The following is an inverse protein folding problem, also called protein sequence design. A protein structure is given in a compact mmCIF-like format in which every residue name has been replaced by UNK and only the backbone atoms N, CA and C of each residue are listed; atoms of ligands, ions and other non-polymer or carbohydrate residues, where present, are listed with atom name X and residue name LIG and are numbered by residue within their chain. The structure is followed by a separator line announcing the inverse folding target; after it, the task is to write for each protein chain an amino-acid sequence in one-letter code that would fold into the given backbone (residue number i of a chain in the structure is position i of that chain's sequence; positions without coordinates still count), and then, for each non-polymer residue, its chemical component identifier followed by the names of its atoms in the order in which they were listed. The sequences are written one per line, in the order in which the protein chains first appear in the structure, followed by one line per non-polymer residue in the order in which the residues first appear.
data_IF_446148983097
#
_entry.id   IF_446148983097
#
_cell.length_a   1.000
_cell.length_b   1.000
_cell.length_c   1.000
_cell.angle_alpha   90.00
_cell.angle_beta   90.00
_cell.angle_gamma   90.00
#
_symmetry.space_group_name_H-M   'P 1'
#
loop_
_entity.id
_entity.type
_entity.pdbx_description
1 polymer ?
#
# COMPACT_ATOMS: atom_id res chain seq x y z
N UNK A 1 -4.21 -8.64 18.69
CA UNK A 1 -3.57 -7.35 18.52
C UNK A 1 -2.66 -8.39 17.40
N UNK A 2 -2.58 -8.04 16.07
CA UNK A 2 -2.03 -8.11 15.04
C UNK A 2 -0.33 -8.06 15.58
N UNK A 3 0.86 -8.98 15.27
CA UNK A 3 1.52 -9.28 15.64
C UNK A 3 2.04 -8.15 14.70
N UNK A 4 2.29 -6.79 14.27
CA UNK A 4 2.45 -6.36 12.72
C UNK A 4 4.06 -6.32 12.55
N UNK A 5 4.67 -6.60 13.82
CA UNK A 5 6.56 -6.98 13.69
C UNK A 5 7.13 -8.21 12.90
N UNK A 6 5.82 -9.36 13.14
CA UNK A 6 5.85 -10.72 12.26
C UNK A 6 5.78 -10.15 10.62
N UNK A 7 4.43 -9.45 10.58
CA UNK A 7 4.22 -8.41 9.33
C UNK A 7 5.60 -7.63 8.70
N UNK A 8 6.13 -6.68 8.96
CA UNK A 8 7.58 -6.36 8.52
C UNK A 8 8.80 -7.44 8.80
N UNK A 9 8.75 -7.95 9.53
CA UNK A 9 9.49 -9.37 9.47
C UNK A 9 9.41 -10.10 7.67
N UNK A 10 8.06 -10.33 7.51
CA UNK A 10 7.30 -11.17 6.47
C UNK A 10 7.77 -10.44 5.34
N UNK A 11 7.33 -8.94 4.91
CA UNK A 11 7.84 -8.31 4.05
C UNK A 11 8.96 -8.22 3.68
N UNK A 12 10.16 -8.05 4.89
CA UNK A 12 11.60 -8.19 4.44
C UNK A 12 12.07 -9.41 3.65
N UNK A 13 11.76 -10.73 4.32
CA UNK A 13 11.60 -12.00 3.69
C UNK A 13 11.44 -11.68 2.06
N UNK A 14 10.15 -11.56 1.96
CA UNK A 14 9.43 -10.77 0.21
C UNK A 14 10.52 -10.55 -0.43
N UNK A 15 11.07 -9.53 0.08
CA UNK A 15 12.08 -8.27 -0.33
C UNK A 15 13.30 -9.15 -0.96
N UNK A 16 13.92 -9.93 0.14
CA UNK A 16 14.75 -11.12 0.19
C UNK A 16 14.60 -12.32 -1.15
N UNK A 17 13.43 -12.61 -1.18
CA UNK A 17 13.47 -13.60 -2.25
C UNK A 17 12.92 -13.29 -3.46
N UNK A 18 12.60 -11.81 -3.60
CA UNK A 18 12.67 -10.57 -4.87
C UNK A 18 14.27 -10.71 -5.30
N UNK A 19 14.97 -10.46 -4.55
CA UNK A 19 16.32 -9.89 -4.87
C UNK A 19 17.10 -11.48 -5.07
N UNK A 20 16.70 -12.48 -4.14
CA UNK A 20 16.97 -13.73 -5.07
C UNK A 20 16.89 -14.01 -6.13
N UNK A 21 15.57 -13.94 -6.91
CA UNK A 21 14.63 -14.43 -7.92
C UNK A 21 15.70 -13.41 -9.08
N UNK A 22 15.96 -12.21 -9.04
CA UNK A 22 16.31 -11.28 -10.03
C UNK A 22 17.58 -11.35 -10.10
N UNK A 23 18.27 -11.77 -9.14
CA UNK A 23 20.05 -12.58 -9.12
C UNK A 23 19.85 -13.99 -10.01
N UNK A 24 18.86 -14.62 -9.89
CA UNK A 24 18.49 -16.00 -10.31
C UNK A 24 18.63 -15.68 -12.00
N UNK A 25 17.77 -14.99 -11.92
CA UNK A 25 17.08 -14.25 -13.48
C UNK A 25 18.74 -13.41 -14.82
N UNK A 26 19.04 -12.53 -13.96
CA UNK A 26 20.15 -11.69 -14.31
C UNK A 26 21.32 -12.70 -14.57
N UNK A 27 21.59 -13.52 -13.44
CA UNK A 27 22.56 -14.49 -14.07
C UNK A 27 22.25 -15.50 -15.07
N UNK A 28 21.22 -16.02 -15.58
CA UNK A 28 21.03 -16.69 -16.49
C UNK A 28 20.66 -16.12 -18.13
N UNK A 29 20.80 -14.44 -17.82
CA UNK A 29 20.99 -13.89 -19.06
C UNK A 29 22.08 -13.34 -19.80
N UNK A 30 22.99 -13.15 -18.25
CA UNK A 30 24.32 -12.66 -18.78
C UNK A 30 25.37 -13.83 -18.49
N UNK A 31 24.75 -15.55 -17.85
CA UNK A 31 25.85 -16.47 -18.36
C UNK A 31 25.65 -17.35 -18.54
N UNK A 32 24.51 -17.48 -19.82
CA UNK A 32 24.05 -18.84 -19.67
C UNK A 32 24.60 -20.48 -20.22
N UNK A 33 26.20 -20.25 -20.62
CA UNK A 33 27.17 -21.52 -20.02
C UNK A 33 27.38 -21.96 -19.71
N UNK A 34 27.46 -20.96 -18.14
CA UNK A 34 27.79 -21.50 -16.79
C UNK A 34 26.67 -22.66 -16.49
N UNK A 35 25.64 -21.87 -16.55
CA UNK A 35 24.57 -22.76 -16.57
C UNK A 35 23.71 -24.01 -16.75
N UNK A 36 24.56 -23.68 -18.45
CA UNK A 36 24.23 -24.91 -19.33
C UNK A 36 25.44 -26.15 -18.51
N UNK A 37 26.82 -25.57 -18.23
CA UNK A 37 27.48 -26.69 -17.82
C UNK A 37 27.41 -26.70 -15.85
N UNK A 38 26.84 -26.06 -15.39
CA UNK A 38 26.14 -26.52 -13.99
C UNK A 38 25.15 -28.02 -14.41
N UNK A 39 24.28 -27.74 -15.58
CA UNK A 39 23.46 -28.88 -15.69
C UNK A 39 23.99 -29.74 -15.93
N UNK A 40 25.18 -29.50 -16.55
CA UNK A 40 25.79 -31.11 -17.16
C UNK A 40 26.37 -31.98 -15.81
N UNK A 41 27.01 -30.93 -15.12
CA UNK A 41 27.77 -31.41 -14.10
C UNK A 41 26.59 -32.32 -13.13
N UNK A 42 25.47 -31.51 -12.97
CA UNK A 42 24.72 -32.43 -12.07
C UNK A 42 23.46 -33.53 -12.53
N UNK A 43 23.79 -33.58 -13.71
CA UNK A 43 23.45 -34.88 -14.54
C UNK A 43 22.18 -34.19 -15.12
N UNK A 44 21.60 -33.25 -15.23
CA UNK A 44 19.97 -32.69 -15.55
C UNK A 44 20.26 -31.95 -17.02
N UNK A 45 18.95 -32.45 -17.87
CA UNK A 45 18.47 -31.47 -18.85
C UNK A 45 18.78 -29.80 -18.43
N UNK A 46 19.40 -29.21 -19.53
CA UNK A 46 19.49 -27.56 -19.02
C UNK A 46 18.18 -26.97 -19.34
N UNK A 47 17.18 -27.61 -19.65
CA UNK A 47 15.45 -26.85 -19.64
C UNK A 47 15.04 -27.89 -18.21
N UNK A 48 15.40 -28.15 -17.54
CA UNK A 48 14.98 -29.14 -16.43
C UNK A 48 15.52 -28.23 -15.31
N UNK A 49 16.68 -27.54 -15.64
CA UNK A 49 17.21 -26.81 -14.68
C UNK A 49 16.22 -25.25 -14.62
N UNK A 50 16.14 -24.78 -16.11
CA UNK A 50 15.38 -23.58 -16.38
C UNK A 50 14.05 -23.63 -15.34
N UNK A 51 13.35 -24.94 -15.77
CA UNK A 51 12.42 -25.35 -15.29
C UNK A 51 12.33 -24.97 -13.73
N UNK A 52 13.13 -25.36 -13.01
CA UNK A 52 13.56 -24.87 -12.00
C UNK A 52 13.53 -23.73 -11.26
N UNK A 53 14.42 -23.28 -12.06
CA UNK A 53 14.20 -21.50 -11.83
C UNK A 53 13.16 -20.89 -11.95
N UNK A 54 12.32 -21.00 -13.21
CA UNK A 54 11.03 -20.43 -13.09
C UNK A 54 10.29 -20.57 -12.05
N UNK A 55 10.16 -21.69 -11.44
CA UNK A 55 9.81 -22.26 -10.28
C UNK A 55 9.67 -21.45 -9.02
N UNK A 56 10.68 -20.67 -9.12
CA UNK A 56 11.48 -19.98 -7.97
C UNK A 56 10.28 -18.41 -8.02
N UNK A 57 10.36 -18.16 -9.29
CA UNK A 57 9.23 -16.86 -9.48
C UNK A 57 8.00 -17.10 -9.27
N UNK A 58 7.37 -18.14 -9.57
CA UNK A 58 5.74 -18.28 -9.32
C UNK A 58 5.81 -18.90 -7.73
N UNK A 59 7.04 -19.61 -7.30
CA UNK A 59 6.74 -19.37 -5.55
C UNK A 59 7.11 -17.30 -5.19
N UNK A 60 7.78 -16.74 -5.30
CA UNK A 60 7.75 -15.26 -5.38
C UNK A 60 6.29 -14.60 -4.96
N UNK A 61 5.59 -15.10 -6.19
CA UNK A 61 4.11 -14.65 -6.38
C UNK A 61 3.05 -15.34 -5.99
N UNK A 62 3.29 -16.45 -5.10
CA UNK A 62 2.59 -17.15 -3.96
C UNK A 62 2.80 -16.72 -2.84
N UNK A 63 4.05 -16.35 -2.77
CA UNK A 63 4.73 -15.41 -1.37
C UNK A 63 3.98 -14.17 -1.28
N UNK A 64 4.00 -13.44 -2.27
CA UNK A 64 3.50 -12.35 -2.55
C UNK A 64 1.75 -12.25 -2.04
N UNK A 65 1.31 -12.96 -2.71
CA UNK A 65 -0.16 -13.05 -2.37
C UNK A 65 -0.63 -13.65 -1.16
N UNK A 66 0.26 -14.60 -0.57
CA UNK A 66 -0.04 -15.14 1.02
C UNK A 66 0.47 -14.12 2.14
N UNK A 67 1.02 -13.02 1.53
CA UNK A 67 1.51 -12.03 2.23
C UNK A 67 0.14 -11.16 2.44
N UNK A 68 -0.25 -10.54 1.25
CA UNK A 68 -1.98 -9.87 1.27
C UNK A 68 -2.77 -10.20 1.61
N UNK A 69 -3.08 -12.17 1.15
CA UNK A 69 -3.92 -12.28 2.13
C UNK A 69 -3.76 -12.70 3.74
N UNK A 70 -3.08 -13.08 4.21
CA UNK A 70 -3.02 -12.99 5.72
C UNK A 70 -2.94 -11.90 6.06
N UNK A 71 -2.72 -10.32 5.73
CA UNK A 71 -2.76 -9.24 6.23
C UNK A 71 -3.79 -8.65 6.34
N UNK A 72 -5.07 -9.06 5.32
CA UNK A 72 -6.38 -8.42 5.13
C UNK A 72 -6.79 -9.68 6.04
N UNK A 73 -6.44 -10.88 6.29
CA UNK A 73 -7.21 -11.67 7.09
C UNK A 73 -7.25 -11.33 8.72
N UNK A 74 -6.01 -10.54 9.19
CA UNK A 74 -5.93 -10.59 10.06
C UNK A 74 -6.04 -9.14 10.71
N UNK A 75 -6.50 -8.34 9.87
CA UNK A 75 -7.31 -7.19 10.32
C UNK A 75 -8.55 -7.23 10.30
N UNK A 76 -9.52 -8.17 9.53
CA UNK A 76 -10.80 -8.47 9.61
C UNK A 76 -11.15 -9.36 10.89
N UNK A 77 -9.96 -10.11 11.44
CA UNK A 77 -9.87 -10.59 12.49
C UNK A 77 -9.80 -10.09 13.91
N UNK A 78 -8.84 -9.24 13.59
CA UNK A 78 -8.67 -7.81 14.98
C UNK A 78 -9.68 -6.98 15.30
N UNK A 79 -10.58 -6.39 13.95
CA UNK A 79 -12.03 -5.72 14.12
C UNK A 79 -13.00 -6.42 14.58
N UNK A 80 -13.28 -7.84 14.11
CA UNK A 80 -14.39 -8.89 14.74
C UNK A 80 -14.00 -8.94 16.21
N UNK A 81 -12.59 -9.68 16.36
CA UNK A 81 -12.83 -9.47 17.89
C UNK A 81 -12.69 -8.71 18.74
N UNK A 82 -12.60 -7.79 18.31
CA UNK A 82 -12.72 -5.96 19.20
C UNK A 82 -14.20 -5.68 19.26
N UNK A 83 -14.77 -6.00 18.17
CA UNK A 83 -16.32 -6.50 18.61
C UNK A 83 -17.05 -6.79 19.34
N UNK A 84 -16.46 -8.35 19.71
CA UNK A 84 -17.28 -9.04 20.37
C UNK A 84 -17.12 -9.08 21.69
N UNK A 85 -17.98 -8.72 22.37
CA UNK A 85 -17.81 -7.89 23.94
C UNK A 85 -17.72 -9.26 24.59
N UNK A 86 -17.64 -9.72 25.65
CA UNK A 86 -17.53 -10.76 26.64
C UNK A 86 -18.91 -10.66 27.39
N UNK A 87 -19.70 -10.21 26.78
CA UNK A 87 -21.21 -9.81 27.69
C UNK A 87 -22.20 -11.07 26.74
N UNK A 88 -22.30 -11.70 25.35
CA UNK A 88 -22.90 -11.88 24.58
C UNK A 88 -22.11 -13.55 24.06
N UNK A 89 -22.32 -14.07 24.95
CA UNK A 89 -21.90 -16.18 24.66
C UNK A 89 -22.38 -16.47 23.29
N UNK A 90 -23.34 -16.06 23.51
CA UNK A 90 -24.32 -16.87 21.63
C UNK A 90 -23.65 -16.26 20.55
N UNK A 91 -23.42 -14.53 20.72
CA UNK A 91 -22.59 -13.90 19.37
C UNK A 91 -21.73 -14.57 19.70
N UNK A 92 -20.59 -14.71 20.57
CA UNK A 92 -19.21 -15.30 20.20
C UNK A 92 -19.42 -16.76 20.02
N UNK A 93 -20.09 -17.49 20.26
CA UNK A 93 -20.37 -18.75 19.46
C UNK A 93 -20.95 -19.21 18.35
N UNK A 94 -21.69 -18.10 17.82
CA UNK A 94 -21.99 -18.04 16.25
C UNK A 94 -20.66 -17.29 15.57
N UNK A 95 -19.69 -16.50 15.84
CA UNK A 95 -19.24 -15.66 15.22
C UNK A 95 -17.68 -16.96 14.99
N UNK A 96 -17.56 -17.66 16.22
CA UNK A 96 -16.58 -18.36 16.24
C UNK A 96 -16.89 -20.00 15.11
N UNK A 97 -18.25 -19.96 15.03
CA UNK A 97 -18.97 -21.22 14.29
C UNK A 97 -18.96 -20.53 12.41
N UNK A 98 -19.56 -19.57 12.37
CA UNK A 98 -19.70 -18.98 11.13
C UNK A 98 -18.26 -18.48 10.47
N UNK A 99 -17.18 -17.40 11.08
CA UNK A 99 -16.30 -17.31 10.93
C UNK A 99 -14.84 -17.97 11.48
N UNK A 100 -14.38 -19.04 10.69
CA UNK A 100 -13.29 -20.22 11.35
C UNK A 100 -12.07 -19.54 11.36
N UNK A 101 -11.35 -18.73 11.50
CA UNK A 101 -9.68 -18.05 10.90
C UNK A 101 -9.39 -19.01 10.04
N UNK A 102 -9.31 -20.60 10.16
CA UNK A 102 -8.50 -21.62 9.17
C UNK A 102 -9.53 -22.17 8.12
N UNK A 103 -10.45 -21.29 8.00
CA UNK A 103 -11.33 -21.47 6.72
C UNK A 103 -11.47 -20.17 5.61
N UNK A 104 -11.33 -19.06 6.56
CA UNK A 104 -11.46 -18.00 5.85
C UNK A 104 -10.67 -17.44 5.25
N UNK A 105 -10.89 -17.09 3.59
CA UNK A 105 -9.76 -16.74 2.61
C UNK A 105 -10.26 -14.96 2.39
N UNK A 106 -9.79 -14.33 2.91
CA UNK A 106 -10.64 -12.80 2.09
C UNK A 106 -10.31 -12.24 0.95
N UNK A 107 -10.33 -11.78 -0.07
CA UNK A 107 -10.41 -11.25 -0.83
C UNK A 107 -9.26 -9.99 -0.29
N UNK A 108 -8.13 -9.94 -1.55
CA UNK A 108 -7.40 -9.16 -1.11
C UNK A 108 -6.57 -8.27 -2.13
N UNK A 109 -7.78 -7.48 -2.98
CA UNK A 109 -7.69 -6.73 -4.27
C UNK A 109 -7.94 -5.20 -3.52
N UNK A 110 -7.52 -4.39 -4.19
CA UNK A 110 -7.67 -2.89 -3.33
C UNK A 110 -9.26 -2.57 -3.23
N UNK A 111 -9.58 -3.10 -4.53
CA UNK A 111 -11.00 -2.86 -4.50
C UNK A 111 -11.82 -3.81 -3.56
N UNK A 112 -11.83 -4.98 -3.79
CA UNK A 112 -12.30 -6.19 -2.25
C UNK A 112 -12.09 -5.60 -1.18
N UNK A 113 -11.03 -4.89 -0.65
CA UNK A 113 -10.53 -4.67 0.71
C UNK A 113 -11.40 -3.61 1.07
N UNK A 114 -11.50 -2.57 0.11
CA UNK A 114 -12.48 -1.22 0.26
C UNK A 114 -14.13 -1.28 -0.06
N UNK A 115 -14.28 -2.42 -0.39
CA UNK A 115 -15.52 -3.04 -0.70
C UNK A 115 -16.02 -3.76 0.83
N UNK A 116 -15.29 -4.49 0.81
CA UNK A 116 -15.43 -6.19 2.18
C UNK A 116 -14.78 -6.10 3.44
N UNK A 117 -14.00 -4.71 3.41
CA UNK A 117 -13.40 -4.76 4.83
C UNK A 117 -13.87 -3.10 5.12
N UNK A 118 -13.64 -2.40 4.46
CA UNK A 118 -12.91 -0.77 4.87
C UNK A 118 -15.12 -0.16 4.90
N UNK A 119 -15.82 -0.97 4.22
CA UNK A 119 -17.05 -0.08 4.32
C UNK A 119 -18.03 -0.88 5.02
N UNK A 120 -17.75 -2.44 5.16
CA UNK A 120 -18.67 -3.33 5.77
C UNK A 120 -18.42 -3.66 7.34
N UNK A 121 -16.80 -3.94 7.80
CA UNK A 121 -16.60 -3.98 9.06
C UNK A 121 -16.09 -2.54 9.97
N UNK A 122 -15.76 -1.31 9.57
CA UNK A 122 -15.04 -0.42 10.06
C UNK A 122 -16.50 0.48 10.82
N UNK A 123 -16.84 0.65 11.19
CA UNK A 123 -17.86 1.26 11.63
C UNK A 123 -16.90 2.99 12.66
N UNK A 124 -17.68 3.51 11.49
CA UNK A 124 -17.07 5.23 11.63
C UNK A 124 -18.36 6.06 12.10
N UNK A 125 -18.38 7.02 12.70
CA UNK A 125 -19.53 7.73 13.41
C UNK A 125 -19.43 8.65 11.96
N UNK A 126 -20.40 8.02 10.28
CA UNK A 126 -20.57 8.66 9.71
C UNK A 126 -20.06 9.05 8.47
N UNK A 127 -18.42 8.50 9.03
CA UNK A 127 -16.94 8.98 7.91
C UNK A 127 -16.67 8.17 7.41
N UNK A 128 -16.98 7.65 6.08
CA UNK A 128 -16.57 6.94 5.42
C UNK A 128 -14.50 6.63 5.03
N UNK A 129 -14.18 5.94 5.51
CA UNK A 129 -13.03 5.38 5.51
C UNK A 129 -12.48 5.73 3.89
N UNK A 130 -11.27 6.10 3.47
CA UNK A 130 -10.93 5.71 1.91
C UNK A 130 -9.27 5.69 2.34
N UNK A 131 -9.18 4.72 1.27
CA UNK A 131 -7.37 5.09 1.23
C UNK A 131 -7.14 6.19 0.99
N UNK A 132 -5.60 6.53 1.58
CA UNK A 132 -4.87 8.26 1.04
C UNK A 132 -4.18 7.49 0.40
N UNK A 133 -4.08 7.25 -1.28
CA UNK A 133 -3.31 6.79 -2.00
C UNK A 133 -2.87 8.37 -2.72
N UNK A 134 -1.72 8.75 -1.77
CA UNK A 134 -0.98 10.28 -2.20
C UNK A 134 0.20 10.41 -2.83
N UNK A 135 0.25 10.89 -4.07
CA UNK A 135 1.28 11.04 -5.14
C UNK A 135 1.75 9.46 -5.84
N UNK A 136 0.58 8.62 -5.75
CA UNK A 136 1.26 7.10 -6.15
C UNK A 136 0.44 7.16 -7.64
N UNK A 137 1.41 6.60 -8.26
CA UNK A 137 1.09 6.34 -9.50
C UNK A 137 -0.01 5.95 -10.22
N UNK A 138 -0.49 6.23 -11.35
CA UNK A 138 -1.61 5.06 -12.01
C UNK A 138 -2.04 3.94 -12.06
N UNK A 139 -1.04 2.87 -11.64
CA UNK A 139 -0.92 1.56 -11.78
C UNK A 139 -0.81 0.86 -10.09
N UNK A 140 -0.45 1.53 -9.35
CA UNK A 140 -0.28 1.46 -7.78
C UNK A 140 -0.91 0.21 -7.44
N UNK A 141 -2.54 0.47 -7.62
CA UNK A 141 -2.96 -0.52 -7.51
C UNK A 141 -3.71 -1.80 -8.18
N UNK A 142 -3.34 -1.24 -9.46
CA UNK A 142 -3.80 -2.13 -10.57
C UNK A 142 -2.69 -3.06 -10.75
N UNK A 143 -1.14 -3.10 -10.57
CA UNK A 143 0.04 -4.34 -10.24
C UNK A 143 -0.29 -4.97 -9.34
N UNK A 144 -0.63 -4.35 -8.22
CA UNK A 144 -1.22 -5.30 -6.73
C UNK A 144 -2.36 -6.38 -7.34
N UNK A 145 -3.71 -5.62 -7.89
CA UNK A 145 -4.52 -6.33 -7.98
C UNK A 145 -4.14 -7.27 -9.13
N UNK A 146 -3.52 -6.82 -10.13
CA UNK A 146 -2.92 -7.85 -11.34
C UNK A 146 -2.51 -9.15 -10.77
N UNK A 147 -1.19 -9.24 -9.85
CA UNK A 147 -0.53 -10.26 -9.46
C UNK A 147 -1.74 -11.17 -8.46
N UNK A 148 -2.16 -10.74 -7.37
CA UNK A 148 -3.25 -11.27 -6.83
C UNK A 148 -4.45 -11.90 -8.29
N UNK A 149 -4.62 -11.63 -8.87
CA UNK A 149 -5.57 -12.20 -10.35
C UNK A 149 -4.81 -13.36 -11.00
N UNK A 150 -3.32 -13.19 -11.04
CA UNK A 150 -2.62 -14.51 -11.39
C UNK A 150 -2.10 -15.20 -11.01
N UNK A 151 -1.69 -15.25 -9.53
CA UNK A 151 -1.87 -16.08 -8.49
C UNK A 151 -3.17 -17.27 -8.60
N UNK A 152 -4.29 -16.55 -8.54
CA UNK A 152 -5.78 -17.16 -8.08
C UNK A 152 -6.02 -18.04 -10.21
N UNK A 153 -5.71 -17.12 -10.66
CA UNK A 153 -5.05 -17.77 -12.39
C UNK A 153 -4.86 -19.34 -12.40
N UNK A 154 -3.04 -19.20 -12.34
CA UNK A 154 -2.32 -20.16 -11.43
C UNK A 154 -3.03 -21.60 -11.21
N UNK A 155 -3.44 -20.86 -9.75
CA UNK A 155 -3.69 -21.92 -8.52
C UNK A 155 -5.18 -22.91 -9.32
N UNK A 156 -5.95 -22.26 -9.81
CA UNK A 156 -7.20 -22.71 -10.41
C UNK A 156 -7.02 -23.66 -11.59
N UNK A 157 -6.08 -22.74 -12.40
CA UNK A 157 -6.08 -23.73 -14.10
C UNK A 157 -4.57 -23.60 -14.61
N UNK A 158 -3.16 -24.27 -13.70
CA UNK A 158 -2.66 -23.70 -13.78
C UNK A 158 -1.48 -22.82 -14.92
N UNK A 159 -2.53 -21.58 -15.51
CA UNK A 159 -2.04 -20.39 -15.80
C UNK A 159 -0.98 -19.59 -15.63
N UNK A 160 -0.05 -20.12 -15.81
CA UNK A 160 1.28 -18.82 -15.66
C UNK A 160 0.81 -17.39 -16.12
N UNK A 161 1.45 -16.41 -15.36
CA UNK A 161 0.95 -14.60 -15.78
C UNK A 161 2.00 -14.28 -17.57
N UNK A 162 1.30 -13.52 -18.07
CA UNK A 162 1.63 -13.13 -19.18
C UNK A 162 2.81 -12.04 -18.68
N UNK A 163 3.24 -11.73 -18.13
CA UNK A 163 4.17 -10.38 -17.50
C UNK A 163 5.48 -11.29 -16.40
N UNK A 164 6.20 -10.47 -16.47
CA UNK A 164 7.73 -10.97 -15.47
C UNK A 164 6.93 -10.91 -14.02
N UNK A 165 6.98 -11.74 -13.49
CA UNK A 165 6.46 -11.74 -12.08
C UNK A 165 7.52 -11.13 -11.19
N UNK A 166 8.90 -11.08 -11.09
CA UNK A 166 9.63 -10.74 -10.43
C UNK A 166 9.51 -8.61 -10.91
N UNK A 167 9.81 -8.45 -11.75
CA UNK A 167 9.42 -6.76 -12.11
C UNK A 167 7.83 -6.43 -11.11
N UNK A 168 6.59 -7.31 -11.72
CA UNK A 168 5.30 -6.86 -11.14
C UNK A 168 5.51 -6.62 -9.52
N UNK A 169 6.00 -7.43 -8.65
CA UNK A 169 6.56 -7.84 -7.43
C UNK A 169 7.22 -7.02 -6.83
N UNK A 170 7.96 -5.88 -7.60
CA UNK A 170 9.23 -5.26 -7.12
C UNK A 170 8.26 -3.81 -7.19
N UNK A 171 7.96 -3.70 -8.12
CA UNK A 171 6.81 -2.03 -8.83
C UNK A 171 5.62 -2.56 -7.31
N UNK A 172 4.71 -3.48 -6.97
CA UNK A 172 4.51 -3.75 -6.04
C UNK A 172 4.21 -3.92 -4.48
N UNK A 173 5.73 -3.97 -3.94
CA UNK A 173 6.33 -4.14 -2.84
C UNK A 173 5.53 -2.02 -2.05
N UNK A 174 5.97 -1.27 -2.77
CA UNK A 174 5.31 0.04 -1.97
C UNK A 174 3.51 -0.05 -1.33
N UNK A 175 3.00 -0.77 -2.27
CA UNK A 175 1.77 -1.17 -2.25
C UNK A 175 1.04 -2.04 -0.72
N UNK A 176 2.03 -3.20 -0.94
CA UNK A 176 1.77 -3.65 0.52
C UNK A 176 2.68 -2.99 1.71
N UNK A 177 3.76 -2.33 1.75
CA UNK A 177 3.84 -1.45 2.76
C UNK A 177 2.79 -0.68 3.34
N UNK A 178 2.23 0.58 2.13
CA UNK A 178 0.87 0.97 1.94
C UNK A 178 -0.02 0.24 2.97
N UNK A 179 -0.08 -0.85 2.88
CA UNK A 179 -1.50 -2.03 3.19
C UNK A 179 -1.10 -1.96 4.41
N UNK A 180 0.24 -2.22 4.81
CA UNK A 180 0.53 -2.57 6.24
C UNK A 180 0.64 -1.21 7.07
N UNK A 181 1.04 -0.22 7.01
CA UNK A 181 0.86 0.79 7.73
C UNK A 181 -0.48 1.19 7.71
N UNK A 182 -1.44 1.74 6.41
CA UNK A 182 -2.69 1.58 6.74
C UNK A 182 -3.31 0.34 7.85
N UNK A 183 -3.45 -0.79 7.78
CA UNK A 183 -3.83 -1.86 8.72
C UNK A 183 -3.68 -1.45 10.21
N UNK A 184 -2.08 -0.80 10.25
CA UNK A 184 -1.68 -0.74 11.69
C UNK A 184 -2.44 0.35 12.29
N UNK A 185 -2.74 1.63 11.59
CA UNK A 185 -3.45 2.48 11.75
C UNK A 185 -4.68 2.57 12.11
N UNK A 186 -5.45 1.81 11.17
CA UNK A 186 -6.64 1.77 11.16
C UNK A 186 -7.04 0.78 12.61
N UNK A 187 -6.50 -0.49 12.72
CA UNK A 187 -6.46 -1.32 14.17
C UNK A 187 -6.27 -0.62 15.14
N UNK A 188 -4.76 0.62 15.48
CA UNK A 188 -3.97 0.53 16.66
C UNK A 188 -4.46 2.27 16.87
N UNK A 189 -4.65 3.44 15.55
CA UNK A 189 -4.95 4.67 15.79
C UNK A 189 -6.38 5.05 14.91
N UNK A 190 -7.08 4.78 15.12
CA UNK A 190 -7.99 4.79 14.06
C UNK A 190 -8.80 6.49 13.95
N UNK A 191 -8.87 7.14 15.40
CA UNK A 191 -9.05 8.04 15.43
C UNK A 191 -8.22 9.14 14.72
N UNK A 192 -7.12 9.09 15.23
CA UNK A 192 -5.90 10.33 14.25
C UNK A 192 -5.97 9.56 13.06
N UNK A 193 -5.89 8.74 12.67
CA UNK A 193 -6.35 7.94 11.23
C UNK A 193 -7.24 8.80 9.95
N UNK A 194 -8.73 8.77 10.88
CA UNK A 194 -9.73 9.28 10.53
C UNK A 194 -9.51 10.92 10.33
N UNK A 195 -8.70 11.33 11.57
CA UNK A 195 -8.87 13.37 11.41
C UNK A 195 -7.59 13.10 10.70
N UNK A 196 -6.76 12.73 10.34
CA UNK A 196 -5.49 12.88 8.90
C UNK A 196 -6.78 12.98 7.72
N UNK A 197 -7.45 11.93 7.89
CA UNK A 197 -7.74 11.95 6.51
C UNK A 197 -9.09 13.16 6.34
N UNK A 198 -9.15 13.61 7.20
CA UNK A 198 -10.22 15.26 6.97
C UNK A 198 -9.41 16.25 6.55
N UNK A 199 -8.13 16.35 7.38
CA UNK A 199 -7.17 17.41 7.04
C UNK A 199 -6.77 16.82 5.42
N UNK A 200 -6.58 16.01 5.22
CA UNK A 200 -5.85 15.85 4.18
C UNK A 200 -6.94 16.10 2.75
N UNK A 201 -8.37 15.58 2.81
CA UNK A 201 -9.62 16.30 2.40
C UNK A 201 -9.71 17.40 2.03
N UNK A 202 -9.49 18.29 3.22
CA UNK A 202 -9.78 19.57 3.24
C UNK A 202 -8.56 20.56 2.46
N UNK A 203 -7.12 19.85 3.07
CA UNK A 203 -6.31 20.38 1.99
C UNK A 203 -6.09 20.31 0.40
N UNK A 204 -6.95 18.90 0.42
CA UNK A 204 -6.78 18.88 -1.57
C UNK A 204 -7.83 19.69 -1.86
N UNK A 205 -9.55 20.11 -1.54
CA UNK A 205 -10.28 21.33 -1.98
C UNK A 205 -10.03 22.48 -1.71
N UNK A 206 -8.64 22.89 -0.50
CA UNK A 206 -8.07 24.05 -0.74
C UNK A 206 -7.25 24.48 -1.83
N UNK A 207 -6.14 23.20 -2.23
CA UNK A 207 -5.22 23.02 -2.69
C UNK A 207 -6.07 23.59 -4.28
N UNK A 208 -6.76 22.70 -4.93
CA UNK A 208 -7.57 22.66 -5.77
C UNK A 208 -8.49 24.65 -6.13
N UNK A 209 -8.95 25.04 -5.03
CA UNK A 209 -9.43 26.17 -4.93
C UNK A 209 -8.22 27.48 -5.38
N UNK A 210 -6.98 27.19 -4.77
CA UNK A 210 -5.58 27.71 -5.19
C UNK A 210 -5.34 27.56 -6.46
N UNK A 211 -5.25 26.23 -7.01
CA UNK A 211 -4.76 25.94 -8.22
C UNK A 211 -5.81 26.67 -9.57
N UNK A 212 -6.81 27.47 -9.11
CA UNK A 212 -7.37 28.25 -9.98
C UNK A 212 -7.39 30.04 -10.04
N UNK A 213 -6.39 30.01 -8.90
CA UNK A 213 -5.82 31.19 -8.65
C UNK A 213 -5.14 32.03 -9.52
N UNK A 214 -5.21 33.06 -9.54
CA UNK A 214 -3.84 33.84 -10.24
C UNK A 214 -3.24 34.12 -9.72
N UNK A 215 -1.56 33.40 -9.40
CA UNK A 215 -0.99 34.35 -8.14
C UNK A 215 -0.79 35.13 -8.11
N UNK A 216 -0.77 36.25 -9.06
CA UNK A 216 -1.08 38.34 -8.81
C UNK A 216 -2.05 38.35 -7.89
N UNK A 217 -3.15 37.75 -7.89
CA UNK A 217 -4.37 37.98 -7.48
C UNK A 217 -4.20 38.17 -5.49
N UNK A 218 -4.51 39.78 -4.98
CA UNK A 218 -4.04 40.20 -3.60
C UNK A 218 -5.00 38.65 -2.74
N UNK A 219 -5.80 37.93 -3.12
CA UNK A 219 -6.40 37.09 -2.63
C UNK A 219 -5.84 35.31 -1.92
N UNK A 220 -4.55 35.77 -3.57
CA UNK A 220 -4.01 33.97 -3.34
C UNK A 220 -3.01 34.10 -2.41
N UNK A 221 -2.35 34.97 -2.00
CA UNK A 221 -1.03 34.75 -0.33
C UNK A 221 -2.08 34.38 1.15
N UNK A 222 -2.99 34.78 0.69
CA UNK A 222 -4.22 34.88 1.95
C UNK A 222 -4.67 33.17 2.19
N UNK A 223 -5.04 32.83 0.82
CA UNK A 223 -5.43 31.42 0.58
C UNK A 223 -4.48 30.53 0.40
N UNK A 224 -3.27 30.81 0.19
CA UNK A 224 -2.13 29.92 0.69
C UNK A 224 -1.79 29.91 1.93
N UNK A 225 -1.97 30.64 2.85
CA UNK A 225 -1.16 31.00 4.53
C UNK A 225 -2.47 29.96 4.94
N UNK A 226 -3.40 30.17 4.61
CA UNK A 226 -4.60 29.54 4.84
C UNK A 226 -4.31 27.72 5.06
N UNK A 227 -4.07 27.79 3.56
CA UNK A 227 -3.63 26.20 2.99
C UNK A 227 -2.58 25.50 4.03
N UNK A 228 -1.29 26.69 3.80
CA UNK A 228 -0.11 25.65 5.01
C UNK A 228 -0.54 26.14 6.12
N UNK A 229 -1.47 26.81 6.88
CA UNK A 229 -2.30 26.23 8.29
C UNK A 229 -2.27 24.98 8.43
N UNK A 230 -3.36 24.46 7.46
CA UNK A 230 -3.87 23.45 7.29
C UNK A 230 -3.06 22.58 7.62
N UNK A 231 -1.94 22.06 6.80
CA UNK A 231 -0.73 21.13 6.36
C UNK A 231 -0.18 21.56 7.61
N UNK A 232 0.20 22.31 8.52
CA UNK A 232 0.95 22.40 9.75
C UNK A 232 0.08 21.56 10.31
N UNK A 233 -1.36 21.53 10.77
CA UNK A 233 -1.73 20.64 11.23
C UNK A 233 -1.94 19.23 11.34
N UNK A 234 -1.53 18.81 9.79
CA UNK A 234 -1.38 17.38 9.01
C UNK A 234 -0.07 16.81 10.00
N UNK A 235 0.83 17.73 9.73
CA UNK A 235 2.41 17.70 10.43
C UNK A 235 2.09 16.51 11.79
N UNK A 236 1.03 17.36 12.50
CA UNK A 236 0.58 16.75 14.25
C UNK A 236 0.46 15.19 14.28
N UNK A 237 -0.13 14.58 13.05
CA UNK A 237 0.17 13.36 13.31
C UNK A 237 0.70 12.36 12.87
N UNK A 238 2.02 13.12 12.26
CA UNK A 238 3.46 12.08 11.83
C UNK A 238 4.07 10.64 12.80
N UNK A 239 3.72 11.75 14.45
CA UNK A 239 4.49 10.88 15.75
C UNK A 239 3.04 10.16 15.95
N UNK A 240 2.15 9.86 15.76
CA UNK A 240 1.06 9.60 16.41
C UNK A 240 0.50 8.30 15.01
N UNK A 241 0.86 8.15 13.97
CA UNK A 241 0.65 6.91 13.42
C UNK A 241 1.91 6.45 12.46
N UNK A 242 1.87 5.22 12.10
CA UNK A 242 2.85 4.00 11.42
C UNK A 242 3.36 4.85 10.05
N UNK A 243 3.96 5.58 9.92
CA UNK A 243 3.78 6.23 8.55
C UNK A 243 5.50 6.44 8.27
N UNK A 244 5.77 4.85 7.95
CA UNK A 244 7.28 4.54 7.45
C UNK A 244 7.03 4.41 5.79
N UNK A 245 5.62 3.90 5.40
CA UNK A 245 5.67 3.78 3.79
C UNK A 245 5.57 4.70 3.43
N UNK A 246 6.52 4.57 2.16
CA UNK A 246 6.38 5.66 0.93
C UNK A 246 5.43 6.72 0.44
N UNK A 247 3.89 6.36 0.81
CA UNK A 247 2.70 6.74 0.49
C UNK A 247 2.42 8.14 1.83
N UNK A 248 2.64 6.93 2.98
CA UNK A 248 2.82 8.19 4.30
C UNK A 248 3.71 9.29 4.55
N UNK A 249 4.63 8.63 4.30
CA UNK A 249 6.02 9.75 3.68
C UNK A 249 6.11 11.11 3.20
N UNK A 250 5.27 10.95 1.75
CA UNK A 250 5.13 11.90 0.77
C UNK A 250 4.05 12.82 1.23
N UNK A 251 2.95 12.30 1.93
CA UNK A 251 2.15 13.29 2.80
C UNK A 251 2.69 14.15 3.46
N UNK A 252 3.56 13.61 4.68
CA UNK A 252 4.08 14.40 5.36
C UNK A 252 5.12 15.44 5.08
N UNK A 253 6.17 14.65 3.51
CA UNK A 253 7.40 15.73 3.48
C UNK A 253 6.64 16.65 2.06
N UNK A 254 5.83 16.58 1.84
CA UNK A 254 4.97 17.32 0.66
C UNK A 254 4.23 18.55 1.26
N UNK A 255 3.63 18.11 2.90
CA UNK A 255 2.96 19.04 3.87
C UNK A 255 4.35 20.13 3.93
N UNK A 256 5.29 19.38 4.44
CA UNK A 256 6.52 20.04 5.41
C UNK A 256 6.96 21.50 4.03
N UNK A 257 7.09 20.80 2.77
CA UNK A 257 7.52 21.68 1.66
C UNK A 257 7.01 22.93 1.43
N UNK A 258 5.74 22.77 1.94
CA UNK A 258 4.30 23.73 1.75
C UNK A 258 4.64 24.62 2.75
N UNK A 259 4.85 24.35 3.92
CA UNK A 259 4.87 24.63 5.46
C UNK A 259 6.25 25.57 5.58
N UNK A 260 7.18 25.24 4.69
CA UNK A 260 8.34 26.38 5.09
C UNK A 260 8.52 26.90 3.68
N UNK A 261 7.45 27.58 2.91
CA UNK A 261 7.56 28.40 1.91
C UNK A 261 7.41 29.79 2.30
N UNK A 262 8.33 30.48 2.01
CA UNK A 262 8.36 32.12 2.21
C UNK A 262 7.76 32.60 1.43
N UNK A 263 6.47 33.27 2.37
CA UNK A 263 5.25 33.99 1.47
C UNK A 263 5.61 35.68 1.20
N UNK A 264 6.94 36.21 1.47
CA UNK A 264 7.08 37.28 1.50
C UNK A 264 8.14 37.28 -0.05
N UNK A 265 8.55 36.04 -0.42
CA UNK A 265 8.87 36.20 -1.88
C UNK A 265 8.25 36.65 -3.14
N UNK A 266 9.07 37.21 -3.75
CA UNK A 266 8.19 37.90 -5.49
C UNK A 266 7.21 36.58 -6.27
N UNK A 267 6.25 37.07 -6.53
CA UNK A 267 5.05 36.00 -6.88
C UNK A 267 5.91 34.91 -8.21
N UNK A 268 6.95 35.55 -9.07
CA UNK A 268 7.51 34.73 -9.84
C UNK A 268 8.48 33.37 -8.97
N UNK A 269 8.69 33.86 -8.14
CA UNK A 269 9.87 32.40 -7.35
C UNK A 269 8.73 31.86 -6.60
N UNK A 270 8.07 32.20 -5.76
CA UNK A 270 6.91 31.67 -5.38
C UNK A 270 6.11 30.71 -5.96
N UNK A 271 6.25 30.99 -7.50
CA UNK A 271 5.36 30.36 -8.68
C UNK A 271 6.17 28.95 -8.66
N UNK A 272 7.59 29.44 -8.60
CA UNK A 272 8.44 28.18 -9.54
C UNK A 272 8.75 27.22 -8.30
N UNK A 273 9.02 27.72 -6.93
CA UNK A 273 9.20 27.09 -5.99
C UNK A 273 7.66 25.83 -5.63
N UNK A 274 6.46 26.63 -5.71
CA UNK A 274 5.10 25.51 -5.99
C UNK A 274 5.41 24.70 -6.85
N UNK A 275 5.46 24.42 -7.93
CA UNK A 275 5.38 23.95 -9.07
C UNK A 275 6.62 22.50 -8.93
N UNK A 276 7.50 22.64 -8.03
CA UNK A 276 8.27 21.61 -7.60
C UNK A 276 7.47 21.19 -6.51
N UNK A 277 6.28 21.52 -5.99
CA UNK A 277 5.86 20.73 -4.63
C UNK A 277 4.32 19.80 -5.15
N UNK A 278 4.73 18.80 -5.41
CA UNK A 278 3.65 17.95 -5.71
C UNK A 278 2.49 17.68 -4.64
N UNK A 279 1.53 17.53 -4.55
CA UNK A 279 0.26 18.07 -3.54
C UNK A 279 -0.96 16.75 -4.22
N UNK A 280 -1.17 15.76 -4.29
CA UNK A 280 -2.12 15.31 -5.28
C UNK A 280 -2.88 14.15 -4.14
N UNK A 281 -4.08 14.07 -3.87
CA UNK A 281 -4.70 13.07 -3.80
C UNK A 281 -5.61 12.26 -4.70
N UNK A 282 -4.92 11.10 -4.56
CA UNK A 282 -5.77 10.16 -5.75
C UNK A 282 -7.17 9.86 -5.63
N UNK A 283 -7.94 10.32 -5.73
CA UNK A 283 -9.60 10.30 -5.61
C UNK A 283 -10.41 9.49 -6.79
N UNK A 284 -10.13 8.63 -7.11
CA UNK A 284 -10.58 7.67 -8.01
C UNK A 284 -9.70 6.18 -8.00
N UNK A 285 -9.88 4.86 -7.57
CA UNK A 285 -10.32 4.41 -8.51
C UNK A 285 -12.00 3.32 -7.97
#
# INVERSE_FOLDING_TARGET
MIDYNEFKNRLLRLKETLERVQKIDGSLADDPEKHRNFAKEIEIDYTDLKTIYESSELNLMIEYYTFSEQLVKELVFSILTVESSNDNKHLEKFLKNSFRRNKYSPRSRFEDIKKDVLDKYIQTNDKKLIFLLFNTDGDFTKIHDSLIKARHKYAHNSIRPDFSISEYVERSLPSLDFLLNEFINIESNLESRLSLQKLILDSDTMKSQLDKLNIRSPYYKNKLKDFKNNLKSIMNYQSQLECTSSVYNEIFEQSKKYQTLDLRLSNNTLKARLEEIKFVLRKKE
#
